data_IF_184166271172
#
_entry.id   IF_184166271172
#
_cell.length_a   1.000
_cell.length_b   1.000
_cell.length_c   1.000
_cell.angle_alpha   90.00
_cell.angle_beta   90.00
_cell.angle_gamma   90.00
#
_symmetry.space_group_name_H-M   'P 1'
#
loop_
_entity.id
_entity.type
_entity.pdbx_description
1 polymer ?
#
# COMPACT_ATOMS: atom_id res chain seq x y z
N UNK A 1 -6.29 -10.59 -6.25
CA UNK A 1 -5.06 -10.90 -5.46
C UNK A 1 -4.56 -9.96 -5.20
N UNK A 2 -4.20 -10.17 -3.85
CA UNK A 2 -3.74 -9.13 -2.72
C UNK A 2 -2.64 -9.19 -2.96
N UNK A 3 -1.53 -8.20 -3.74
CA UNK A 3 -0.21 -8.57 -3.98
C UNK A 3 0.61 -8.56 -2.59
N UNK A 4 1.34 -9.71 -2.17
CA UNK A 4 2.06 -9.53 -0.67
C UNK A 4 3.20 -8.67 -0.60
N UNK A 5 3.39 -8.32 -1.51
CA UNK A 5 4.97 -7.47 -2.21
C UNK A 5 4.70 -6.11 -2.85
N UNK A 6 4.68 -4.83 -3.06
CA UNK A 6 5.29 -3.65 -3.65
C UNK A 6 6.25 -3.27 -4.14
N UNK A 7 6.16 -2.35 -5.42
CA UNK A 7 7.26 -1.60 -5.89
C UNK A 7 7.06 -0.19 -5.48
N UNK A 8 7.58 0.23 -4.25
CA UNK A 8 8.11 1.15 -3.73
C UNK A 8 8.71 2.03 -4.57
N UNK A 9 8.54 4.21 -5.05
CA UNK A 9 9.43 4.31 -5.92
C UNK A 9 10.24 5.30 -4.97
N UNK A 10 11.69 5.45 -4.96
CA UNK A 10 12.24 5.74 -3.77
C UNK A 10 12.97 7.67 -4.38
N UNK A 11 12.47 8.63 -3.47
CA UNK A 11 13.64 10.18 -4.43
C UNK A 11 14.15 9.82 -5.02
N UNK A 12 15.35 8.89 -5.05
CA UNK A 12 16.47 8.80 -6.24
C UNK A 12 15.98 7.71 -7.55
N UNK A 13 14.65 7.57 -7.71
CA UNK A 13 14.02 7.28 -8.63
C UNK A 13 14.40 5.38 -8.77
N UNK A 14 14.55 4.62 -7.73
CA UNK A 14 15.37 3.68 -7.55
C UNK A 14 13.63 2.69 -7.23
N UNK A 15 13.27 1.79 -7.59
CA UNK A 15 12.07 0.96 -7.01
C UNK A 15 12.99 -0.36 -6.11
N UNK A 16 12.06 -0.13 -4.68
CA UNK A 16 12.08 -1.03 -3.72
C UNK A 16 10.75 -2.00 -3.74
N UNK A 17 11.15 -3.00 -3.15
CA UNK A 17 9.78 -3.85 -2.90
C UNK A 17 9.55 -4.22 -1.21
N UNK A 18 8.46 -3.94 -0.80
CA UNK A 18 8.51 -4.11 0.35
C UNK A 18 6.99 -4.75 0.61
N UNK A 19 6.89 -5.63 2.23
CA UNK A 19 5.83 -6.26 1.97
C UNK A 19 4.79 -5.39 2.56
N UNK A 20 3.68 -5.92 2.71
CA UNK A 20 2.19 -5.31 2.62
C UNK A 20 1.71 -5.76 4.14
N UNK A 21 1.54 -5.14 4.99
CA UNK A 21 1.04 -5.31 5.75
C UNK A 21 -0.66 -5.40 6.13
N UNK A 22 -1.36 -3.97 5.57
CA UNK A 22 -2.12 -3.83 5.92
C UNK A 22 -2.52 -2.85 4.86
N UNK A 23 -3.32 -2.87 3.96
CA UNK A 23 -3.93 -1.94 2.69
C UNK A 23 -5.21 -1.44 2.55
N UNK A 24 -5.35 -0.14 3.05
CA UNK A 24 -7.17 0.44 2.16
C UNK A 24 -7.18 2.13 1.50
N UNK A 25 -7.96 2.22 1.59
CA UNK A 25 -8.34 3.74 0.64
C UNK A 25 -7.24 5.11 2.04
N UNK A 26 -7.29 4.66 2.98
CA UNK A 26 -6.68 5.92 3.51
C UNK A 26 -5.66 5.84 3.93
N UNK A 27 -5.20 4.50 3.99
CA UNK A 27 -3.34 4.32 4.73
C UNK A 27 -3.47 2.77 4.12
N UNK A 28 -1.95 2.82 3.83
CA UNK A 28 -0.91 1.65 3.21
C UNK A 28 0.18 1.04 4.28
N UNK A 29 -0.13 0.31 4.98
CA UNK A 29 1.01 0.17 6.08
C UNK A 29 1.64 -1.55 5.36
N UNK A 30 3.32 -0.30 5.23
CA UNK A 30 4.62 -1.78 4.58
C UNK A 30 5.09 -2.33 5.37
N UNK A 31 6.12 -3.38 5.15
CA UNK A 31 7.13 -3.49 5.95
C UNK A 31 8.64 -3.78 5.14
N UNK A 32 9.60 -3.29 5.97
CA UNK A 32 10.85 -3.15 4.93
C UNK A 32 11.58 -3.78 5.65
N UNK A 33 12.35 -5.02 4.90
CA UNK A 33 13.22 -6.04 5.37
C UNK A 33 12.33 -7.44 5.97
N UNK A 34 13.13 -8.38 6.16
CA UNK A 34 12.98 -9.45 6.63
C UNK A 34 13.05 -9.75 7.74
N UNK A 35 12.47 -10.25 9.00
CA UNK A 35 12.79 -10.51 10.01
C UNK A 35 12.80 -9.44 11.40
N UNK A 36 13.47 -9.45 12.42
CA UNK A 36 13.46 -8.78 13.76
C UNK A 36 13.43 -7.25 13.11
N UNK A 37 14.40 -7.20 12.21
CA UNK A 37 14.98 -5.91 11.79
C UNK A 37 14.03 -5.31 10.37
N UNK A 38 12.45 -5.42 10.72
CA UNK A 38 11.79 -4.68 9.79
C UNK A 38 11.06 -3.24 10.11
N UNK A 39 11.34 -2.89 9.43
CA UNK A 39 10.97 -1.03 9.45
C UNK A 39 9.36 -1.36 9.05
N UNK A 40 8.11 -0.63 10.05
CA UNK A 40 6.56 -0.50 9.47
C UNK A 40 6.81 1.30 8.79
N UNK A 41 6.35 1.31 7.90
CA UNK A 41 6.27 2.50 7.44
C UNK A 41 4.32 2.74 6.94
N UNK A 42 4.03 3.58 7.04
CA UNK A 42 2.89 3.81 6.77
C UNK A 42 2.49 4.75 5.69
N UNK A 43 2.01 4.65 4.40
CA UNK A 43 1.55 5.50 3.37
C UNK A 43 0.48 6.02 3.44
N UNK A 44 0.63 7.52 2.95
CA UNK A 44 -0.80 7.89 3.27
C UNK A 44 -1.57 8.72 1.73
N UNK A 45 -2.79 8.29 1.60
CA UNK A 45 -2.74 8.97 0.20
C UNK A 45 -2.30 10.58 -0.37
N UNK A 46 -1.88 11.20 -1.10
CA UNK A 46 -1.65 12.32 -1.39
C UNK A 46 -2.87 12.95 -1.36
N UNK A 47 -3.03 14.77 -1.40
CA UNK A 47 -3.91 15.59 -1.25
C UNK A 47 -4.75 15.26 -2.84
N UNK A 48 -4.33 14.40 -4.20
CA UNK A 48 -4.69 14.79 -5.36
C UNK A 48 -4.95 13.50 -5.46
N UNK A 49 -4.90 12.37 -4.19
CA UNK A 49 -5.32 10.56 -4.55
C UNK A 49 -4.79 9.85 -5.56
N UNK A 50 -4.02 10.71 -6.33
CA UNK A 50 -3.13 9.66 -7.54
C UNK A 50 -2.16 8.74 -7.18
N UNK A 51 -1.60 9.19 -5.82
CA UNK A 51 -0.29 8.15 -5.44
C UNK A 51 -0.11 8.29 -3.77
N UNK A 52 0.35 6.99 -3.02
CA UNK A 52 -0.04 7.31 -1.82
C UNK A 52 1.95 7.30 -1.50
N UNK A 53 2.02 8.34 -0.22
CA UNK A 53 3.63 8.88 0.30
C UNK A 53 3.56 8.24 1.60
N UNK A 54 5.14 8.06 1.88
CA UNK A 54 5.46 7.83 2.97
C UNK A 54 7.11 8.11 3.25
N UNK A 55 7.51 7.86 4.42
CA UNK A 55 8.71 7.48 4.67
C UNK A 55 9.21 6.93 5.76
N UNK A 56 10.67 6.05 5.11
CA UNK A 56 10.93 5.35 5.37
C UNK A 56 12.25 5.33 5.78
N UNK A 57 13.68 4.87 7.02
CA UNK A 57 14.28 5.39 7.41
C UNK A 57 15.13 6.83 7.08
N UNK A 58 14.04 7.64 7.11
CA UNK A 58 14.45 9.44 6.26
C UNK A 58 14.67 9.44 4.78
N UNK A 59 14.30 8.33 4.23
CA UNK A 59 13.92 8.59 2.74
C UNK A 59 12.18 9.05 2.55
N UNK A 60 12.17 9.69 1.22
CA UNK A 60 11.01 9.71 0.72
C UNK A 60 10.76 8.38 -0.12
N UNK A 61 9.32 7.82 0.22
CA UNK A 61 8.81 6.93 -1.05
C UNK A 61 7.54 7.36 -1.16
N UNK A 62 7.41 6.63 -3.00
CA UNK A 62 6.44 7.16 -3.31
C UNK A 62 5.54 5.78 -3.92
N UNK A 63 4.34 5.36 -3.61
CA UNK A 63 3.16 4.27 -4.45
C UNK A 63 2.46 4.94 -5.45
N UNK A 64 3.12 5.24 -6.79
CA UNK A 64 2.35 5.33 -7.87
C UNK A 64 1.14 4.63 -7.99
N UNK A 65 0.30 4.63 -7.41
CA UNK A 65 -1.12 3.76 -7.49
C UNK A 65 -2.03 5.22 -6.59
N UNK A 66 -2.93 5.38 -7.88
CA UNK A 66 -4.35 5.69 -7.32
C UNK A 66 -5.20 5.19 -6.23
N UNK A 67 -6.10 5.97 -5.35
CA UNK A 67 -6.77 5.39 -4.18
C UNK A 67 -8.18 4.69 -4.74
N UNK A 68 -8.65 5.32 -5.91
CA UNK A 68 -9.47 4.89 -6.75
C UNK A 68 -8.99 3.39 -7.40
N UNK A 69 -7.68 2.80 -7.85
CA UNK A 69 -6.82 1.36 -8.20
C UNK A 69 -6.70 0.46 -7.03
N UNK A 70 -6.35 1.22 -5.85
CA UNK A 70 -6.41 0.51 -4.54
C UNK A 70 -7.57 -0.01 -4.30
N UNK A 71 -8.66 0.80 -4.33
CA UNK A 71 -10.45 0.05 -3.70
C UNK A 71 -10.96 -0.86 -4.79
N UNK A 72 -10.32 -0.53 -6.17
CA UNK A 72 -10.29 -1.91 -7.00
C UNK A 72 -9.82 -3.47 -6.39
N UNK A 73 -8.72 -3.17 -6.07
CA UNK A 73 -7.56 -4.35 -6.14
C UNK A 73 -8.30 -4.96 -4.70
N UNK A 74 -8.82 -4.42 -3.44
CA UNK A 74 -9.03 -4.94 -2.45
C UNK A 74 -10.74 -5.34 -2.63
N UNK A 75 -11.07 -4.81 -3.64
CA UNK A 75 -12.34 -5.49 -4.18
C UNK A 75 -13.80 -4.81 -3.40
N UNK A 76 -13.30 -3.74 -2.91
CA UNK A 76 -14.38 -2.41 -1.85
C UNK A 76 -15.11 -1.97 -2.98
N UNK A 77 -15.04 -1.99 -4.10
CA UNK A 77 -16.10 -1.76 -5.19
C UNK A 77 -17.07 -3.07 -5.83
N UNK A 78 -17.49 -4.09 -5.03
CA UNK A 78 -18.42 -4.80 -5.06
C UNK A 78 -18.25 -6.14 -3.99
N UNK A 79 -18.09 -5.69 -2.41
CA UNK A 79 -19.14 -6.55 -1.47
C UNK A 79 -20.08 -7.51 -1.99
N UNK A 80 -20.37 -8.12 -3.17
CA UNK A 80 -21.31 -9.26 -3.47
C UNK A 80 -21.07 -10.32 -1.80
N UNK A 81 -21.96 -9.76 -0.88
CA UNK A 81 -22.03 -10.49 0.53
C UNK A 81 -23.00 -11.44 -0.06
N UNK A 82 -22.13 -12.64 -0.47
CA UNK A 82 -23.00 -14.28 -0.22
C UNK A 82 -24.36 -13.70 0.87
N UNK A 83 -25.52 -14.21 0.65
CA UNK A 83 -26.15 -14.16 2.17
C UNK A 83 -26.11 -15.92 2.66
N UNK A 84 -25.28 -15.37 3.52
CA UNK A 84 -25.38 -16.81 4.58
C UNK A 84 -26.85 -17.88 4.44
N UNK A 85 -26.71 -18.57 3.62
CA UNK A 85 -28.03 -19.39 3.18
C UNK A 85 -28.60 -20.16 4.80
N UNK A 86 -29.26 -19.78 5.67
CA UNK A 86 -29.53 -20.87 7.21
C UNK A 86 -30.39 -21.87 6.22
#
# INVERSE_FOLDING_TARGET
>A
MVNDKISLKTEAGKYIEVAVIDMSERAIHVAIGEGIHNVKCTLVPTENGKAYFGSVMGREVVYERSVDQVKADLGVGRIERKPVRS
#
